data_IF_742107626250
#
_entry.id   IF_742107626250
#
_cell.length_a   1.000
_cell.length_b   1.000
_cell.length_c   1.000
_cell.angle_alpha   90.00
_cell.angle_beta   90.00
_cell.angle_gamma   90.00
#
_symmetry.space_group_name_H-M   'P 1'
#
loop_
_entity.id
_entity.type
_entity.pdbx_description
1 polymer ?
#
# COMPACT_ATOMS: atom_id res chain seq x y z
N UNK A 1 13.41 9.31 -19.37
CA UNK A 1 12.24 8.27 -19.04
C UNK A 1 10.71 8.68 -19.67
N UNK A 2 10.79 7.50 -20.46
CA UNK A 2 8.83 7.75 -20.85
C UNK A 2 8.45 7.10 -19.63
N UNK A 3 7.24 7.51 -19.07
CA UNK A 3 6.35 7.33 -17.71
C UNK A 3 5.55 6.44 -18.65
N UNK A 4 4.84 5.44 -18.47
CA UNK A 4 3.93 4.58 -18.93
C UNK A 4 2.71 5.14 -17.89
N UNK A 5 1.89 5.86 -18.03
CA UNK A 5 0.43 6.24 -17.23
C UNK A 5 -0.15 4.89 -17.07
N UNK A 6 0.04 3.71 -16.89
CA UNK A 6 -0.76 3.02 -16.28
C UNK A 6 -0.15 2.55 -15.20
N UNK A 7 1.45 2.93 -14.75
CA UNK A 7 2.44 2.98 -13.57
C UNK A 7 1.22 3.49 -12.41
N UNK A 8 0.96 4.52 -12.85
CA UNK A 8 0.18 5.16 -12.02
C UNK A 8 -0.79 4.47 -10.55
N UNK A 9 -1.68 3.48 -11.72
CA UNK A 9 -2.92 2.56 -11.32
C UNK A 9 -2.28 1.88 -10.50
N UNK A 10 -1.58 1.01 -10.35
CA UNK A 10 -0.59 0.26 -9.34
C UNK A 10 -0.85 0.20 -7.81
N UNK A 11 -1.41 -0.57 -7.37
CA UNK A 11 -1.66 -0.20 -6.10
C UNK A 11 -0.47 -0.69 -5.27
N UNK A 12 -0.02 0.30 -4.17
CA UNK A 12 1.68 0.24 -3.86
C UNK A 12 1.05 -0.35 -2.01
N UNK A 13 1.48 -1.01 -1.83
CA UNK A 13 1.63 -1.60 0.01
C UNK A 13 2.72 -1.05 0.28
N UNK A 14 2.86 0.21 1.74
CA UNK A 14 4.17 0.13 2.19
C UNK A 14 4.39 -0.88 3.37
N UNK A 15 5.45 -1.64 3.39
CA UNK A 15 5.96 -2.16 4.96
C UNK A 15 7.49 -1.41 5.50
N UNK A 16 6.65 -1.08 6.76
CA UNK A 16 8.01 -0.21 7.36
C UNK A 16 8.41 -0.81 8.63
N UNK A 17 9.54 -0.29 9.25
CA UNK A 17 9.95 -0.99 10.30
C UNK A 17 10.16 0.34 11.27
N UNK A 18 9.91 1.14 10.72
CA UNK A 18 9.81 2.81 11.10
C UNK A 18 8.71 2.71 11.53
N UNK A 19 8.01 3.36 12.97
CA UNK A 19 7.17 3.91 13.68
C UNK A 19 6.53 5.40 12.85
N UNK A 20 5.78 5.19 11.76
CA UNK A 20 5.64 6.74 11.31
C UNK A 20 4.92 7.25 11.96
N UNK A 21 4.95 8.81 12.31
CA UNK A 21 4.46 9.86 13.32
C UNK A 21 3.08 10.26 12.09
N UNK A 22 2.15 10.77 13.04
CA UNK A 22 1.06 11.27 12.54
C UNK A 22 0.92 12.04 10.96
N UNK A 23 1.71 12.92 11.18
CA UNK A 23 1.47 13.85 9.83
C UNK A 23 2.66 13.00 8.46
N UNK A 24 3.38 12.02 8.55
CA UNK A 24 4.09 10.72 7.81
C UNK A 24 3.04 10.12 7.50
N UNK A 25 2.08 9.48 8.25
CA UNK A 25 1.13 8.88 8.11
C UNK A 25 -0.14 9.03 6.97
N UNK A 26 -0.60 10.76 7.17
CA UNK A 26 -1.21 11.35 6.65
C UNK A 26 -0.74 11.64 5.30
N UNK A 27 0.32 11.98 5.26
CA UNK A 27 0.91 12.02 3.63
C UNK A 27 1.29 11.11 3.02
N UNK A 28 1.56 9.62 3.36
CA UNK A 28 1.23 9.06 2.61
C UNK A 28 -0.27 8.06 2.15
N UNK A 29 -0.58 8.07 3.30
CA UNK A 29 -2.49 7.10 3.58
C UNK A 29 -2.57 7.40 1.79
N UNK A 30 -2.85 8.54 1.08
CA UNK A 30 -3.86 8.93 0.29
C UNK A 30 -3.20 8.44 -1.35
N UNK A 31 -1.92 8.12 -1.34
CA UNK A 31 -1.20 7.36 -2.20
C UNK A 31 -0.48 6.11 -2.26
N UNK A 32 -0.91 5.29 -1.48
CA UNK A 32 -0.77 3.99 -1.33
C UNK A 32 -1.97 3.19 -1.02
N UNK A 33 -2.26 1.75 -1.36
CA UNK A 33 -3.06 1.41 -1.00
C UNK A 33 -3.18 0.92 0.96
N UNK A 34 -2.10 0.95 1.58
CA UNK A 34 -2.03 0.06 2.90
C UNK A 34 -0.72 0.41 2.99
N UNK A 35 -0.73 0.55 4.42
CA UNK A 35 0.62 1.21 5.05
C UNK A 35 1.00 -0.05 6.10
N UNK A 36 1.69 -0.41 6.46
CA UNK A 36 1.77 -1.68 7.51
C UNK A 36 3.10 -1.60 7.77
N UNK A 37 2.78 -1.66 9.39
CA UNK A 37 4.05 -1.76 10.20
C UNK A 37 4.94 -3.29 10.68
N UNK A 38 5.87 -3.14 10.90
CA UNK A 38 6.22 -4.72 10.45
C UNK A 38 6.64 -5.14 11.83
N UNK A 39 6.34 -4.76 12.92
CA UNK A 39 6.27 -4.56 14.20
C UNK A 39 4.90 -5.79 14.45
N UNK A 40 5.06 -6.81 14.78
CA UNK A 40 3.80 -7.62 15.14
C UNK A 40 2.94 -8.46 13.79
N UNK A 41 3.78 -8.39 12.47
CA UNK A 41 2.98 -8.37 11.12
C UNK A 41 3.25 -10.00 10.80
N UNK A 42 2.07 -10.21 10.86
CA UNK A 42 2.03 -12.03 10.41
C UNK A 42 1.89 -11.75 8.66
N UNK A 43 2.19 -13.22 8.06
CA UNK A 43 2.31 -13.20 6.36
C UNK A 43 0.65 -13.49 6.19
N UNK A 44 0.08 -14.09 7.00
CA UNK A 44 -1.50 -13.80 6.81
C UNK A 44 -2.16 -12.47 6.37
N UNK A 45 -1.56 -11.77 7.54
CA UNK A 45 -2.20 -10.14 7.47
C UNK A 45 -1.23 -9.44 6.05
N UNK A 46 -0.52 -9.81 5.39
CA UNK A 46 0.36 -9.22 4.25
C UNK A 46 -0.56 -9.55 3.09
N UNK A 47 -0.31 -11.02 3.35
CA UNK A 47 -1.25 -11.94 2.21
C UNK A 47 -2.78 -11.05 1.80
N UNK A 48 -3.49 -10.95 3.16
CA UNK A 48 -4.78 -10.58 3.31
C UNK A 48 -5.07 -8.72 2.43
N UNK A 49 -3.73 -8.27 3.05
CA UNK A 49 -3.94 -7.03 2.33
C UNK A 49 -3.49 -7.14 0.81
N UNK A 50 -2.62 -7.63 0.31
CA UNK A 50 -2.55 -7.69 -0.94
C UNK A 50 -3.79 -8.24 -1.92
N UNK A 51 -4.43 -8.96 -0.85
CA UNK A 51 -5.60 -9.41 -1.90
C UNK A 51 -6.81 -8.66 -2.23
N UNK A 52 -7.09 -7.65 -0.79
CA UNK A 52 -7.79 -6.44 -0.88
C UNK A 52 -7.41 -5.76 -1.95
N UNK A 53 -6.50 -5.30 -2.19
CA UNK A 53 -5.59 -4.32 -2.88
C UNK A 53 -5.85 -4.60 -4.13
N UNK A 54 -5.79 -6.03 -4.83
CA UNK A 54 -5.93 -6.57 -6.18
C UNK A 54 -7.05 -6.64 -6.21
N UNK A 55 -8.14 -7.14 -5.81
CA UNK A 55 -9.53 -6.93 -5.92
C UNK A 55 -10.00 -5.90 -5.97
N UNK A 56 -9.67 -4.40 -5.25
CA UNK A 56 -10.14 -2.79 -5.15
C UNK A 56 -9.74 -2.62 -7.00
N UNK A 57 -8.46 -3.13 -6.90
CA UNK A 57 -7.61 -3.04 -8.32
C UNK A 57 -8.34 -3.29 -9.70
N UNK A 58 -8.75 -4.40 -9.72
CA UNK A 58 -9.74 -4.99 -10.51
C UNK A 58 -11.24 -4.50 -10.72
N UNK A 59 -11.69 -3.96 -9.63
CA UNK A 59 -13.05 -3.94 -9.83
C UNK A 59 -13.11 -2.14 -10.08
N UNK A 60 -11.87 -1.22 -10.32
CA UNK A 60 -11.61 0.06 -10.91
C UNK A 60 -11.23 -0.26 -12.32
N UNK A 61 -11.04 -1.26 -13.14
CA UNK A 61 -10.17 -1.66 -14.33
C UNK A 61 -11.28 -1.95 -15.73
#
# INVERSE_FOLDING_TARGET
>A
MQKNKLWATIPVLIITAKTLEDHEREFLQPRVASILQKDGLTSIQVLQQLGMAISLFNERN
#
